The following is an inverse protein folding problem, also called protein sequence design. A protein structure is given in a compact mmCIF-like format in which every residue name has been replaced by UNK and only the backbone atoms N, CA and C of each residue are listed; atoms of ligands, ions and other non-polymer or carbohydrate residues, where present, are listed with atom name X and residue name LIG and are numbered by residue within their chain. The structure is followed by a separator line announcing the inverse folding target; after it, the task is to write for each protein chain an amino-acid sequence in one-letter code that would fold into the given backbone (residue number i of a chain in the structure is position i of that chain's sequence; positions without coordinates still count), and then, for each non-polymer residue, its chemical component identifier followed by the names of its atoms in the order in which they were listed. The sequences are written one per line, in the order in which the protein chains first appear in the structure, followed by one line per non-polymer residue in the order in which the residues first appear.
data_IF_656541615755
#
_entry.id   IF_656541615755
#
_cell.length_a   1.000
_cell.length_b   1.000
_cell.length_c   1.000
_cell.angle_alpha   90.00
_cell.angle_beta   90.00
_cell.angle_gamma   90.00
#
_symmetry.space_group_name_H-M   'P 1'
#
loop_
_entity.id
_entity.type
_entity.pdbx_description
1 polymer ?
#
# COMPACT_ATOMS: atom_id res chain seq x y z
N UNK A 1 -3.74 24.59 18.62
CA UNK A 1 -3.99 24.47 17.23
C UNK A 1 -3.70 23.41 16.49
N UNK A 2 -4.40 22.74 15.33
CA UNK A 2 -3.48 21.98 14.71
C UNK A 2 -2.76 22.43 13.49
N UNK A 3 -1.31 21.96 12.86
CA UNK A 3 -0.77 22.51 12.08
C UNK A 3 -0.47 21.43 10.71
N UNK A 4 -0.51 21.85 9.71
CA UNK A 4 -0.12 20.76 8.46
C UNK A 4 1.73 20.72 8.98
N UNK A 5 2.26 21.08 8.79
CA UNK A 5 3.33 20.95 9.70
C UNK A 5 3.65 19.73 10.19
N UNK A 6 2.65 19.65 11.58
CA UNK A 6 2.98 18.44 12.45
C UNK A 6 2.51 17.02 11.84
N UNK A 7 1.31 16.94 10.57
CA UNK A 7 0.79 16.05 9.64
C UNK A 7 1.75 15.38 9.16
N UNK A 8 3.02 16.88 8.53
CA UNK A 8 4.08 16.33 7.89
C UNK A 8 5.01 15.51 8.44
N UNK A 9 5.12 16.16 10.35
CA UNK A 9 6.50 15.45 10.98
C UNK A 9 5.77 14.05 11.59
N UNK A 10 4.65 13.82 11.57
CA UNK A 10 4.13 12.80 11.69
C UNK A 10 4.34 11.33 10.56
N UNK A 11 4.38 11.94 9.07
CA UNK A 11 4.23 11.38 8.70
C UNK A 11 5.81 10.65 8.12
N UNK A 12 6.73 11.82 8.08
CA UNK A 12 7.89 11.66 7.95
C UNK A 12 8.53 10.50 8.90
N UNK A 13 8.26 11.05 10.14
CA UNK A 13 8.25 9.54 11.22
C UNK A 13 7.49 8.70 11.13
N UNK A 14 6.60 8.05 10.70
CA UNK A 14 5.69 7.18 10.44
C UNK A 14 6.73 6.38 9.28
N UNK A 15 7.00 7.33 8.27
CA UNK A 15 7.80 6.69 6.66
C UNK A 15 8.71 6.52 7.07
N UNK A 16 10.06 7.17 8.22
CA UNK A 16 11.20 7.17 7.83
C UNK A 16 11.67 5.89 9.30
N UNK A 17 10.35 5.79 10.19
CA UNK A 17 10.73 4.53 11.53
C UNK A 17 10.49 3.14 10.62
N UNK A 18 9.68 3.63 9.77
CA UNK A 18 9.21 1.87 9.07
C UNK A 18 10.86 1.80 7.87
N UNK A 19 11.54 2.76 7.47
CA UNK A 19 12.49 2.23 6.50
C UNK A 19 13.57 1.93 7.71
N UNK A 20 13.95 3.12 8.51
CA UNK A 20 14.82 2.49 9.63
C UNK A 20 15.09 1.00 9.97
N UNK A 21 13.64 0.81 10.68
CA UNK A 21 13.56 -0.53 11.63
C UNK A 21 13.51 -1.53 10.71
N UNK A 22 13.19 -1.22 8.96
CA UNK A 22 13.25 -2.46 8.55
C UNK A 22 14.37 -2.48 7.54
N UNK A 23 16.03 -2.30 7.29
CA UNK A 23 16.83 -1.93 7.03
C UNK A 23 17.80 -1.36 7.84
N UNK A 24 18.50 -0.48 8.00
CA UNK A 24 20.06 -0.18 8.63
C UNK A 24 19.76 -0.88 10.39
N UNK A 25 18.97 -0.56 10.87
CA UNK A 25 18.80 -1.08 12.32
C UNK A 25 18.16 -2.50 12.97
N UNK A 26 17.63 -3.06 11.14
CA UNK A 26 17.00 -4.45 11.49
C UNK A 26 17.87 -5.89 12.63
N UNK A 27 18.99 -5.54 11.64
CA UNK A 27 20.43 -7.03 12.38
C UNK A 27 20.86 -6.95 13.64
N UNK A 28 20.84 -5.51 13.69
CA UNK A 28 21.37 -5.21 14.99
C UNK A 28 19.53 -5.19 15.91
N UNK A 29 18.89 -4.70 15.89
CA UNK A 29 17.12 -4.91 17.17
C UNK A 29 17.53 -6.19 17.09
N UNK A 30 17.54 -7.37 16.07
CA UNK A 30 16.85 -8.70 16.58
C UNK A 30 18.03 -9.37 16.73
N UNK A 31 19.04 -9.35 16.28
CA UNK A 31 20.44 -9.93 17.10
C UNK A 31 20.01 -9.97 19.20
N UNK A 32 19.55 -8.42 19.47
CA UNK A 32 19.05 -8.09 20.71
C UNK A 32 18.22 -8.46 21.57
N UNK A 33 16.90 -8.80 20.72
CA UNK A 33 16.04 -8.73 20.96
C UNK A 33 14.86 -10.29 20.56
N UNK A 34 15.62 -10.97 19.64
CA UNK A 34 15.51 -11.67 18.58
C UNK A 34 14.20 -11.36 18.04
N UNK A 35 13.85 -11.93 16.91
CA UNK A 35 12.84 -11.88 15.59
C UNK A 35 11.62 -11.47 16.27
N UNK A 36 10.76 -12.34 17.72
CA UNK A 36 9.94 -11.52 18.32
C UNK A 36 9.65 -10.37 18.73
N UNK A 37 10.48 -10.39 19.57
CA UNK A 37 10.87 -9.21 20.11
C UNK A 37 11.00 -7.89 19.04
N UNK A 38 11.78 -7.86 18.19
CA UNK A 38 12.06 -7.03 17.22
C UNK A 38 10.29 -6.43 16.99
N UNK A 39 9.75 -7.84 16.02
CA UNK A 39 8.15 -7.40 15.65
C UNK A 39 7.33 -6.84 15.90
N UNK A 40 7.56 -7.19 18.03
CA UNK A 40 6.79 -6.33 19.19
C UNK A 40 7.42 -4.93 18.62
N UNK A 41 8.53 -4.62 18.94
CA UNK A 41 9.20 -3.10 18.68
C UNK A 41 8.73 -2.57 17.93
N UNK A 42 8.67 -2.89 16.60
CA UNK A 42 8.21 -2.77 15.29
C UNK A 42 6.74 -2.13 15.07
N UNK A 43 6.27 -3.06 15.67
CA UNK A 43 4.75 -3.05 15.57
C UNK A 43 4.44 -1.70 16.47
N UNK A 44 4.83 -1.53 17.76
CA UNK A 44 4.29 -0.42 18.72
C UNK A 44 4.87 1.28 17.84
N UNK A 45 6.02 1.09 17.61
CA UNK A 45 6.45 2.16 16.64
C UNK A 45 5.61 2.46 15.58
N UNK A 46 5.16 1.79 14.77
CA UNK A 46 3.87 2.12 13.69
C UNK A 46 2.61 2.05 14.35
N UNK A 47 2.35 1.56 15.19
CA UNK A 47 1.31 2.05 15.94
C UNK A 47 1.26 3.87 16.12
N UNK A 48 2.06 3.87 17.51
CA UNK A 48 2.11 5.35 17.83
C UNK A 48 2.25 5.99 16.99
N UNK A 49 3.27 5.85 15.69
CA UNK A 49 3.30 7.28 14.37
C UNK A 49 2.48 7.37 13.81
N UNK A 50 1.68 6.01 13.40
CA UNK A 50 0.37 6.39 12.75
C UNK A 50 -0.77 6.76 13.94
N UNK A 51 -0.61 6.24 14.75
CA UNK A 51 -1.82 7.30 15.58
C UNK A 51 -1.21 8.52 15.55
N UNK A 52 -0.09 9.08 16.34
CA UNK A 52 0.14 10.64 15.44
C UNK A 52 -0.03 11.27 14.37
N UNK A 53 -0.10 10.40 13.62
CA UNK A 53 -0.68 11.06 12.35
C UNK A 53 -1.73 11.41 12.01
N UNK A 54 -2.93 10.04 12.94
CA UNK A 54 -4.30 10.37 12.44
C UNK A 54 -5.07 11.52 13.43
N UNK A 55 -4.08 11.56 14.70
CA UNK A 55 -4.34 12.85 15.39
C UNK A 55 -4.03 13.95 14.76
N UNK A 56 -3.24 14.07 14.29
CA UNK A 56 -2.12 15.40 13.56
C UNK A 56 -3.13 15.81 12.48
N UNK A 57 -3.52 14.95 11.48
CA UNK A 57 -4.43 15.03 10.57
C UNK A 57 -6.32 15.64 11.34
N UNK A 58 -6.68 14.95 12.11
CA UNK A 58 -7.88 15.44 12.51
C UNK A 58 -7.87 16.97 12.87
N UNK A 59 -6.88 17.38 13.60
CA UNK A 59 -6.23 18.15 14.36
C UNK A 59 -5.72 19.51 12.96
N UNK A 60 -5.69 18.98 11.87
CA UNK A 60 -4.82 19.80 10.59
C UNK A 60 -6.19 20.86 10.37
N UNK A 61 -6.30 21.99 9.91
CA UNK A 61 -7.17 23.11 9.38
C UNK A 61 -7.04 22.38 8.05
N UNK A 62 -8.18 22.50 6.94
CA UNK A 62 -8.75 22.17 5.65
C UNK A 62 -8.41 23.44 5.02
N UNK A 63 -7.54 23.28 4.07
CA UNK A 63 -7.03 23.78 3.46
C UNK A 63 -7.84 24.48 2.28
N UNK A 64 -7.63 25.17 1.90
CA UNK A 64 -8.61 25.22 -0.11
C UNK A 64 -7.85 24.17 -1.17
N UNK A 65 -8.63 23.64 -1.88
CA UNK A 65 -8.83 22.62 -2.60
C UNK A 65 -7.28 23.20 -3.69
N UNK A 66 -6.40 22.61 -3.86
CA UNK A 66 -5.39 23.02 -4.87
C UNK A 66 -5.85 23.03 -6.39
N UNK A 67 -6.46 22.46 -6.75
CA UNK A 67 -7.33 22.38 -8.10
C UNK A 67 -8.72 21.60 -7.72
N UNK A 68 -9.69 22.33 -8.87
CA UNK A 68 -10.91 21.43 -8.72
C UNK A 68 -11.33 20.07 -8.95
N UNK A 69 -12.53 19.75 -8.65
CA UNK A 69 -12.38 18.12 -9.30
C UNK A 69 -13.60 18.08 -9.44
N UNK A 70 -13.67 17.41 -10.94
CA UNK A 70 -14.95 17.53 -11.76
C UNK A 70 -15.43 16.43 -11.96
N UNK A 71 -16.39 15.53 -12.27
CA UNK A 71 -17.25 14.54 -12.61
C UNK A 71 -16.21 13.63 -13.41
N UNK A 72 -15.62 13.80 -14.39
CA UNK A 72 -14.64 12.76 -15.46
C UNK A 72 -13.52 12.95 -14.30
N UNK A 73 -13.03 13.36 -13.41
CA UNK A 73 -11.86 12.78 -12.70
C UNK A 73 -12.27 11.95 -11.74
N UNK A 74 -13.05 12.19 -11.22
CA UNK A 74 -14.32 11.52 -10.34
C UNK A 74 -14.52 10.12 -11.08
N UNK A 75 -15.24 9.86 -11.87
CA UNK A 75 -15.32 8.58 -12.59
C UNK A 75 -14.19 7.71 -12.78
N UNK A 76 -12.92 8.71 -13.46
CA UNK A 76 -11.74 8.12 -13.84
C UNK A 76 -10.81 7.47 -12.52
N UNK A 77 -10.97 7.91 -11.22
CA UNK A 77 -10.54 7.57 -9.56
C UNK A 77 -11.27 6.59 -8.64
N UNK A 78 -12.61 6.75 -9.32
CA UNK A 78 -13.78 5.33 -9.13
C UNK A 78 -13.31 3.96 -9.54
N UNK A 79 -13.01 4.03 -10.80
CA UNK A 79 -12.69 2.57 -11.45
C UNK A 79 -11.08 2.62 -11.35
N UNK A 80 -10.21 3.68 -11.10
CA UNK A 80 -8.68 3.07 -10.48
C UNK A 80 -9.11 2.67 -8.91
N UNK A 81 -9.76 2.96 -7.98
CA UNK A 81 -10.11 2.96 -6.57
C UNK A 81 -10.46 1.48 -6.68
N UNK A 82 -11.35 0.97 -8.10
CA UNK A 82 -12.00 -0.39 -7.82
C UNK A 82 -10.36 -1.54 -8.23
N UNK A 83 -10.26 -1.00 -8.95
CA UNK A 83 -8.63 -1.63 -9.39
C UNK A 83 -7.84 -1.51 -8.35
N UNK A 84 -7.25 -0.87 -7.69
CA UNK A 84 -6.75 -0.62 -6.28
C UNK A 84 -7.09 -2.00 -5.52
N UNK A 85 -8.36 -2.09 -5.26
CA UNK A 85 -9.69 -2.70 -4.12
C UNK A 85 -8.82 -4.56 -4.50
N UNK A 86 -9.91 -4.67 -6.05
CA UNK A 86 -8.93 -5.96 -6.86
C UNK A 86 -7.23 -6.30 -6.44
N UNK A 87 -6.72 -5.18 -7.02
CA UNK A 87 -5.24 -5.64 -6.09
C UNK A 87 -4.98 -5.82 -4.78
N UNK A 88 -5.45 -5.41 -4.05
CA UNK A 88 -5.25 -6.03 -2.83
C UNK A 88 -5.64 -7.07 -2.36
N UNK A 89 -7.13 -7.08 -2.74
CA UNK A 89 -7.68 -8.69 -2.37
C UNK A 89 -7.17 -10.16 -2.86
N UNK A 90 -6.86 -9.71 -3.71
CA UNK A 90 -6.39 -10.73 -5.03
C UNK A 90 -4.78 -10.43 -3.90
N UNK A 91 -4.20 -9.79 -3.27
CA UNK A 91 -2.33 -10.26 -2.74
C UNK A 91 -2.61 -10.26 -1.24
N UNK A 92 -4.09 -10.86 -0.55
CA UNK A 92 -4.18 -11.51 0.26
C UNK A 92 -4.09 -12.97 0.64
N UNK A 93 -4.00 -13.61 -1.02
CA UNK A 93 -3.60 -15.22 -0.85
C UNK A 93 -2.30 -15.45 -1.89
N UNK A 94 -1.74 -16.61 -0.76
CA UNK A 94 -0.39 -16.93 -1.43
C UNK A 94 0.74 -15.69 -1.43
N UNK A 95 0.71 -14.56 -0.59
CA UNK A 95 1.68 -13.43 -1.06
C UNK A 95 3.11 -13.81 -0.95
N UNK A 96 3.51 -14.24 -2.05
CA UNK A 96 5.43 -14.45 -1.08
C UNK A 96 6.63 -13.13 -0.88
N UNK A 97 5.37 -11.97 -0.46
CA UNK A 97 5.57 -10.83 -0.10
C UNK A 97 5.63 -10.56 1.48
N UNK A 98 4.78 -11.51 2.07
CA UNK A 98 4.05 -11.39 3.56
C UNK A 98 5.58 -11.49 4.45
N UNK A 99 5.40 -10.97 5.66
CA UNK A 99 6.74 -11.69 6.41
C UNK A 99 6.47 -13.25 7.06
N UNK A 100 7.12 -13.60 7.13
CA UNK A 100 7.30 -15.52 7.11
C UNK A 100 8.20 -15.54 8.90
N UNK A 101 8.28 -14.39 9.37
CA UNK A 101 8.91 -14.50 10.90
C UNK A 101 9.88 -15.57 10.52
N UNK A 102 11.60 -15.27 9.61
CA UNK A 102 12.17 -16.03 9.01
C UNK A 102 12.27 -17.71 8.24
N UNK A 103 10.94 -18.10 8.17
CA UNK A 103 11.00 -19.32 7.11
C UNK A 103 10.50 -19.15 6.22
N UNK A 104 10.96 -20.24 5.01
CA UNK A 104 10.91 -19.69 3.97
C UNK A 104 9.65 -20.20 4.00
N UNK A 105 9.03 -18.88 2.79
CA UNK A 105 7.27 -19.57 2.26
C UNK A 105 7.18 -20.01 0.86
N UNK A 106 6.37 -20.76 0.52
CA UNK A 106 6.40 -21.71 -0.95
C UNK A 106 6.00 -20.57 -1.84
N UNK A 107 6.93 -20.51 -2.49
CA UNK A 107 6.39 -19.35 -4.07
C UNK A 107 5.25 -20.36 -4.77
N UNK A 108 5.02 -19.38 -5.36
CA UNK A 108 3.91 -19.95 -6.64
C UNK A 108 5.26 -20.48 -7.45
N UNK A 109 4.61 -21.67 -8.20
CA UNK A 109 5.13 -21.94 -9.35
C UNK A 109 4.93 -21.09 -10.67
N UNK A 110 4.24 -20.60 -10.83
CA UNK A 110 3.89 -19.24 -11.95
C UNK A 110 3.22 -17.80 -11.31
N UNK A 111 3.48 -17.01 -12.06
CA UNK A 111 2.85 -15.54 -11.47
C UNK A 111 1.68 -15.82 -12.33
N UNK A 112 0.43 -15.68 -11.30
CA UNK A 112 -1.27 -15.91 -11.96
C UNK A 112 -2.13 -14.65 -10.94
N UNK A 113 -3.06 -14.43 -12.02
CA UNK A 113 -3.62 -13.10 -11.34
C UNK A 113 -2.97 -11.77 -11.11
N UNK A 114 -3.06 -11.38 -9.71
CA UNK A 114 -2.69 -10.42 -9.63
C UNK A 114 -1.14 -10.43 -9.22
N UNK A 115 -0.83 -11.09 -9.47
CA UNK A 115 0.81 -11.37 -9.42
C UNK A 115 1.63 -11.76 -10.57
N UNK A 116 0.35 -12.36 -11.68
CA UNK A 116 1.18 -11.89 -12.93
C UNK A 116 1.12 -9.85 -13.02
N UNK A 117 0.68 -9.39 -13.41
CA UNK A 117 -0.06 -7.60 -13.31
C UNK A 117 1.64 -7.51 -12.42
N UNK A 118 1.62 -7.51 -11.36
CA UNK A 118 3.13 -7.22 -10.07
C UNK A 118 3.38 -7.91 -9.19
N UNK A 119 4.50 -8.41 -9.00
CA UNK A 119 5.18 -8.91 -7.94
C UNK A 119 4.50 -8.48 -5.99
N UNK A 120 4.61 -6.95 -6.34
CA UNK A 120 3.72 -6.76 -5.42
C UNK A 120 2.66 -5.95 -5.22
N UNK A 121 0.95 -6.66 -5.59
CA UNK A 121 -0.15 -6.32 -5.84
C UNK A 121 -0.47 -5.09 -4.40
N UNK A 122 -0.39 -5.85 -3.38
CA UNK A 122 -0.34 -4.84 -2.11
C UNK A 122 -0.03 -3.50 -2.14
N UNK A 123 1.25 -3.83 -2.48
CA UNK A 123 1.87 -2.26 -2.28
C UNK A 123 1.60 -1.05 -3.27
N UNK A 124 1.49 -1.92 -4.95
CA UNK A 124 0.40 -1.27 -5.83
C UNK A 124 -0.84 -1.14 -5.66
N UNK A 125 -1.41 -1.37 -5.18
CA UNK A 125 -2.76 -1.22 -4.26
C UNK A 125 -2.65 -0.30 -3.04
N UNK A 126 -2.03 0.08 -2.54
CA UNK A 126 -1.89 1.27 -1.14
C UNK A 126 -1.17 2.80 -2.12
N UNK A 127 -0.29 2.34 -3.35
CA UNK A 127 -0.22 3.45 -3.99
C UNK A 127 -1.20 4.35 -5.00
N UNK A 128 -1.48 3.14 -6.10
CA UNK A 128 -2.95 3.50 -6.75
C UNK A 128 -4.17 4.61 -5.39
N UNK A 129 -4.34 3.38 -4.20
CA UNK A 129 -5.10 4.96 -2.99
C UNK A 129 -4.67 5.49 -2.67
N UNK A 130 -3.36 5.77 -2.81
CA UNK A 130 -2.55 7.33 -2.22
C UNK A 130 -2.83 8.32 -3.48
N UNK A 131 -2.46 8.15 -4.36
CA UNK A 131 -2.77 8.80 -6.23
C UNK A 131 -4.15 9.13 -6.13
N UNK A 132 -5.16 8.63 -6.00
CA UNK A 132 -6.50 8.46 -5.92
C UNK A 132 -7.09 9.60 -4.80
N UNK A 133 -6.58 9.57 -3.61
CA UNK A 133 -6.80 10.28 -2.90
C UNK A 133 -6.45 11.78 -3.23
N UNK A 134 -4.89 11.43 -3.68
CA UNK A 134 -3.99 13.07 -3.66
C UNK A 134 -5.42 13.91 -4.64
N UNK A 135 -5.66 12.90 -6.43
CA UNK A 135 -6.92 13.30 -7.00
C UNK A 135 -7.82 13.74 -7.02
N UNK A 136 -8.49 13.35 -6.02
CA UNK A 136 -10.04 13.69 -5.40
C UNK A 136 -10.43 14.25 -5.03
N UNK A 137 -9.20 14.44 -3.74
CA UNK A 137 -9.24 14.75 -2.34
C UNK A 137 -7.79 16.08 -2.01
N UNK A 138 -7.76 16.84 -3.15
CA UNK A 138 -6.49 17.76 -3.11
C UNK A 138 -6.12 19.41 -2.15
N UNK A 139 -6.29 18.31 -0.81
CA UNK A 139 -6.14 19.45 0.17
C UNK A 139 -4.61 19.38 0.53
N UNK A 140 -4.08 20.19 1.83
CA UNK A 140 -2.51 19.86 1.97
C UNK A 140 -2.27 18.84 2.36
N UNK A 141 -2.94 18.83 3.77
CA UNK A 141 -2.85 17.89 4.97
C UNK A 141 -3.25 16.27 4.30
N UNK A 142 -4.07 16.43 2.81
CA UNK A 142 -4.42 15.12 2.50
C UNK A 142 -3.31 14.33 1.78
N UNK A 143 -2.76 15.18 0.98
CA UNK A 143 -2.01 15.22 0.11
C UNK A 143 -0.34 14.64 0.78
N UNK A 144 0.02 15.27 1.94
CA UNK A 144 1.02 14.65 2.77
C UNK A 144 0.50 13.08 3.34
N UNK A 145 -0.27 12.95 3.79
CA UNK A 145 -0.62 11.88 4.06
C UNK A 145 -0.62 11.13 2.80
N UNK A 146 -1.01 10.55 1.42
CA UNK A 146 -1.18 10.20 0.60
C UNK A 146 0.19 9.51 -0.13
N UNK A 147 0.58 10.47 -0.52
CA UNK A 147 2.18 10.89 -0.60
C UNK A 147 3.36 10.55 0.18
N UNK A 148 2.77 10.09 1.48
CA UNK A 148 3.60 9.39 2.67
C UNK A 148 2.92 7.90 2.01
N UNK A 149 2.24 7.48 2.18
CA UNK A 149 1.83 5.87 2.03
C UNK A 149 2.39 5.47 0.46
N UNK A 150 2.25 6.63 -0.22
CA UNK A 150 3.08 6.16 -2.20
C UNK A 150 4.38 5.90 -1.73
N UNK A 151 5.17 6.93 -1.03
CA UNK A 151 6.44 6.71 -0.79
C UNK A 151 6.72 5.14 -0.40
N UNK A 152 5.67 4.90 0.96
CA UNK A 152 6.71 3.94 2.05
C UNK A 152 5.98 2.48 0.85
N UNK A 153 4.89 2.54 0.35
CA UNK A 153 4.58 1.05 -0.42
C UNK A 153 5.90 0.80 -1.88
N UNK A 154 5.97 2.04 -2.43
CA UNK A 154 6.75 1.97 -3.63
C UNK A 154 8.01 1.64 -3.50
N UNK A 155 8.51 2.38 -2.40
CA UNK A 155 9.94 2.51 -1.80
C UNK A 155 9.95 1.41 -1.00
N UNK A 156 9.17 1.23 -0.19
CA UNK A 156 9.35 0.15 0.62
C UNK A 156 9.45 -1.69 0.31
N UNK A 157 8.51 -1.61 -1.38
CA UNK A 157 8.27 -2.66 -1.68
C UNK A 157 9.77 -2.46 -2.43
N UNK A 158 10.48 -1.91 -3.05
CA UNK A 158 11.53 -1.91 -3.73
C UNK A 158 12.84 -2.21 -2.76
N UNK A 159 13.04 -2.00 -1.47
CA UNK A 159 13.75 -2.05 -0.36
C UNK A 159 13.52 -3.34 0.24
N UNK A 160 11.72 -4.13 -0.06
CA UNK A 160 11.52 -5.25 0.28
C UNK A 160 12.35 -6.26 -0.34
N UNK A 161 12.13 -6.35 -1.68
CA UNK A 161 12.87 -6.96 -2.79
C UNK A 161 14.53 -7.12 -2.37
N UNK A 162 15.20 -6.18 -2.33
CA UNK A 162 16.62 -6.22 -1.86
C UNK A 162 16.91 -6.65 -0.35
N UNK A 163 15.50 -6.96 0.46
CA UNK A 163 15.91 -7.57 2.03
C UNK A 163 15.48 -9.22 1.76
N UNK A 164 15.17 -9.57 1.13
CA UNK A 164 14.57 -10.88 0.26
C UNK A 164 15.25 -11.91 -0.72
N UNK A 165 16.22 -10.99 -1.53
CA UNK A 165 17.26 -11.69 -1.91
C UNK A 165 18.62 -11.77 -1.06
N UNK A 166 18.37 -11.08 -0.02
CA UNK A 166 19.27 -11.11 0.73
C UNK A 166 19.15 -12.12 1.65
N UNK A 167 17.92 -12.41 1.84
CA UNK A 167 17.35 -13.40 3.21
C UNK A 167 17.06 -14.97 2.36
N UNK A 168 16.49 -14.90 1.49
CA UNK A 168 16.07 -15.65 0.43
C UNK A 168 17.07 -16.23 -1.07
N UNK A 169 18.49 -16.47 -0.78
CA UNK A 169 18.57 -16.04 -2.40
C UNK A 169 18.56 -16.61 -3.25
N UNK A 170 18.16 -17.89 -2.96
CA UNK A 170 17.57 -19.65 -3.70
C UNK A 170 16.60 -18.94 -4.50
N UNK A 171 15.23 -18.38 -3.18
CA UNK A 171 13.85 -18.42 -4.08
C UNK A 171 13.50 -16.84 -4.29
N UNK A 172 13.87 -16.07 -3.75
CA UNK A 172 13.76 -14.72 -4.39
C UNK A 172 14.10 -14.27 -5.91
N UNK A 173 14.81 -14.06 -6.19
CA UNK A 173 15.43 -14.28 -7.52
C UNK A 173 14.62 -15.18 -8.78
N UNK A 174 14.25 -16.38 -8.13
CA UNK A 174 13.89 -17.06 -8.95
C UNK A 174 12.09 -16.71 -9.13
N UNK A 175 11.90 -16.21 -7.77
CA UNK A 175 10.10 -15.52 -8.13
C UNK A 175 10.24 -13.90 -9.16
N UNK A 176 11.50 -13.60 -9.11
CA UNK A 176 11.45 -12.61 -9.90
C UNK A 176 11.70 -12.58 -11.00
N UNK A 177 12.45 -13.43 -11.38
CA UNK A 177 12.45 -14.37 -12.50
C UNK A 177 10.92 -14.72 -13.73
N UNK A 178 10.26 -14.77 -12.96
CA UNK A 178 8.73 -14.73 -13.26
C UNK A 178 7.65 -13.44 -12.92
N UNK A 179 8.12 -12.54 -12.48
CA UNK A 179 7.08 -11.45 -11.89
C UNK A 179 8.05 -10.13 -12.58
N UNK A 180 7.41 -8.72 -12.26
CA UNK A 180 7.87 -7.55 -12.09
C UNK A 180 7.27 -6.53 -11.15
N UNK A 181 8.38 -6.36 -11.06
CA UNK A 181 8.02 -4.97 -9.71
C UNK A 181 7.49 -3.84 -10.21
N UNK A 182 7.76 -3.13 -11.90
CA UNK A 182 6.68 -2.76 -12.59
C UNK A 182 5.13 -3.04 -13.01
N UNK A 183 3.73 -2.71 -13.08
CA UNK A 183 2.74 -3.80 -13.54
C UNK A 183 2.93 -3.91 -14.56
N UNK A 184 2.15 -4.77 -15.29
CA UNK A 184 2.47 -5.31 -16.55
C UNK A 184 3.69 -6.24 -17.25
N UNK A 185 4.75 -5.02 -16.85
CA UNK A 185 6.26 -5.29 -17.18
C UNK A 185 6.54 -6.64 -17.36
N UNK A 186 6.31 -7.85 -16.33
CA UNK A 186 6.12 -9.03 -16.91
C UNK A 186 5.84 -9.86 -18.12
N UNK A 187 4.74 -9.26 -18.17
CA UNK A 187 3.52 -9.48 -19.62
C UNK A 187 4.33 -9.27 -20.45
N UNK A 188 4.67 -7.92 -20.76
CA UNK A 188 5.05 -7.44 -21.75
C UNK A 188 6.32 -7.82 -22.47
N UNK A 189 6.83 -8.86 -21.47
CA UNK A 189 8.72 -9.25 -21.71
C UNK A 189 8.11 -11.08 -21.89
N UNK A 190 6.90 -11.42 -22.26
CA UNK A 190 6.49 -12.69 -22.04
C UNK A 190 6.91 -14.11 -21.09
N UNK A 191 7.65 -13.21 -20.11
CA UNK A 191 7.53 -14.07 -18.80
C UNK A 191 6.26 -14.61 -17.86
N UNK A 192 5.31 -13.60 -18.24
CA UNK A 192 3.59 -14.02 -17.41
C UNK A 192 3.06 -13.71 -18.43
N UNK A 193 1.82 -14.53 -17.86
CA UNK A 193 0.46 -14.67 -18.89
C UNK A 193 -1.11 -14.20 -17.81
N UNK A 194 -1.53 -12.91 -18.38
CA UNK A 194 -2.96 -12.67 -17.89
C UNK A 194 -3.76 -13.89 -17.83
N UNK A 195 -3.77 -14.75 -16.37
CA UNK A 195 -5.06 -16.07 -16.88
C UNK A 195 -6.19 -15.48 -16.23
N UNK A 196 -7.00 -14.77 -15.69
CA UNK A 196 -7.65 -13.84 -15.55
C UNK A 196 -7.52 -13.88 -13.44
N UNK A 197 -8.09 -13.03 -13.05
CA UNK A 197 -8.22 -13.52 -11.51
C UNK A 197 -9.34 -14.15 -10.94
N UNK A 198 -8.69 -14.60 -9.96
CA UNK A 198 -9.65 -15.91 -9.11
C UNK A 198 -10.76 -14.65 -8.31
N UNK A 199 -11.76 -15.73 -8.39
CA UNK A 199 -13.13 -14.67 -7.74
C UNK A 199 -12.92 -14.28 -6.18
N UNK A 200 -12.20 -14.71 -5.31
CA UNK A 200 -11.71 -14.12 -4.47
C UNK A 200 -10.79 -12.65 -4.58
N UNK A 201 -10.60 -11.89 -5.48
CA UNK A 201 -9.68 -10.85 -6.13
C UNK A 201 -11.01 -9.84 -6.38
N UNK A 202 -11.83 -10.38 -7.73
CA UNK A 202 -12.82 -9.99 -7.88
C UNK A 202 -14.12 -9.65 -7.15
N UNK A 203 -14.11 -10.71 -6.64
CA UNK A 203 -15.81 -10.18 -5.97
C UNK A 203 -14.96 -9.21 -4.64
N UNK A 204 -14.15 -9.83 -3.91
CA UNK A 204 -13.77 -9.56 -2.31
C UNK A 204 -13.21 -8.21 -2.88
N UNK A 205 -12.74 -7.88 -4.13
CA UNK A 205 -11.92 -6.21 -4.27
C UNK A 205 -13.49 -5.17 -4.20
N UNK A 206 -14.39 -6.12 -5.20
CA UNK A 206 -15.76 -5.57 -5.67
C UNK A 206 -16.94 -5.20 -3.81
N UNK A 207 -16.39 -6.17 -3.56
CA UNK A 207 -17.07 -5.67 -2.19
C UNK A 207 -15.95 -4.82 -1.05
N UNK A 208 -15.22 -5.03 -0.91
CA UNK A 208 -14.07 -3.61 -0.46
C UNK A 208 -14.30 -2.61 -0.82
N UNK A 209 -14.37 -2.61 -2.73
CA UNK A 209 -14.36 -0.86 -2.78
C UNK A 209 -15.84 -0.04 -2.67
N UNK A 210 -17.19 -1.53 -2.69
CA UNK A 210 -18.55 -0.65 -2.44
C UNK A 210 -18.71 -0.35 -1.02
N UNK A 211 -17.98 -1.26 0.06
CA UNK A 211 -17.89 -1.10 1.72
C UNK A 211 -17.01 0.49 2.17
N UNK A 212 -15.74 0.25 1.38
CA UNK A 212 -15.48 1.45 1.77
C UNK A 212 -15.93 2.80 1.31
N UNK A 213 -15.78 2.92 -0.49
CA UNK A 213 -16.59 4.38 -0.64
C UNK A 213 -17.89 4.38 0.01
N UNK A 214 -18.91 3.51 0.28
CA UNK A 214 -20.27 3.55 0.78
C UNK A 214 -19.60 3.91 2.12
N UNK A 215 -18.91 3.85 3.05
CA UNK A 215 -18.39 4.66 3.96
C UNK A 215 -17.86 5.62 4.62
N UNK A 216 -17.21 5.96 3.14
CA UNK A 216 -17.16 7.75 3.63
C UNK A 216 -17.65 8.56 3.67
N UNK A 217 -19.58 8.53 3.64
CA UNK A 217 -20.39 9.15 3.74
C UNK A 217 -20.88 9.14 5.42
N UNK A 218 -20.82 8.28 6.07
CA UNK A 218 -21.22 8.13 7.66
C UNK A 218 -19.64 8.42 8.62
N UNK A 219 -18.46 8.18 7.71
CA UNK A 219 -17.46 8.39 8.27
C UNK A 219 -16.86 9.75 8.42
N UNK A 220 -17.24 10.37 6.93
CA UNK A 220 -16.51 11.82 6.62
C UNK A 220 -17.26 12.42 6.01
N UNK A 221 -18.84 12.63 6.34
CA UNK A 221 -19.53 13.49 5.95
C UNK A 221 -19.61 13.79 4.48
N UNK A 222 -19.17 12.52 3.19
CA UNK A 222 -18.76 12.80 1.92
C UNK A 222 -18.86 11.80 1.26
N UNK A 223 -19.60 11.61 0.25
CA UNK A 223 -19.67 10.86 -0.70
C UNK A 223 -18.43 10.21 -1.49
N UNK A 224 -18.40 9.07 -1.68
CA UNK A 224 -16.97 9.05 -2.40
C UNK A 224 -17.22 7.57 -3.40
N UNK A 225 -16.68 7.44 -4.56
CA UNK A 225 -16.85 6.23 -5.64
C UNK A 225 -18.26 6.74 -6.33
N UNK A 226 -19.08 5.48 -7.07
CA UNK A 226 -20.37 5.62 -7.83
C UNK A 226 -21.34 6.50 -6.56
N UNK A 227 -21.58 6.80 -5.08
CA UNK A 227 -22.06 7.31 -3.92
C UNK A 227 -22.45 8.96 -4.70
N UNK A 228 -21.10 9.01 -5.34
CA UNK A 228 -21.19 11.00 -5.46
C UNK A 228 -22.35 11.45 -6.54
N UNK A 229 -22.94 10.53 -6.90
CA UNK A 229 -23.93 10.49 -8.46
C UNK A 229 -24.84 10.80 -7.97
N UNK A 230 -25.33 10.37 -6.72
CA UNK A 230 -26.48 9.34 -5.88
C UNK A 230 -26.85 10.56 -4.98
#
# INVERSE_FOLDING_TARGET
MGSTYAVAAAAVAFVGSHFLLSHPLRGRLVRALGEAGFLGAYSLVAVLTLGWMVMAYGKAPLSAPLWPVGNGLWAVVTAFMLIASILLMGSLIRNPAFPTGGRPGSLPEAARGVYAVTRHPMMWSFALWGLCHVAVFPVAKNIIVAAAIVVLALVGAALQDRKKERLQPDLWPAWESKTSYLPFAAIVAGRARLGGFGLHALLGGLVVWLVATWAHTPVTGRAAGIWHWL
#
